data_IF_794108148454
#
_entry.id   IF_794108148454
#
_cell.length_a   1.000
_cell.length_b   1.000
_cell.length_c   1.000
_cell.angle_alpha   90.00
_cell.angle_beta   90.00
_cell.angle_gamma   90.00
#
_symmetry.space_group_name_H-M   'P 1'
#
loop_
_entity.id
_entity.type
_entity.pdbx_description
1 polymer ?
#
# COMPACT_ATOMS: atom_id res chain seq x y z
N UNK A 1 0.03 11.32 5.95
CA UNK A 1 0.88 11.05 5.32
C UNK A 1 0.65 11.67 3.94
N UNK A 2 2.64 11.37 3.94
CA UNK A 2 2.68 11.89 2.21
C UNK A 2 1.79 10.84 1.48
N UNK A 3 1.73 11.28 -0.16
CA UNK A 3 1.56 10.08 -1.12
C UNK A 3 2.88 9.81 -1.80
N UNK A 4 3.07 8.56 -2.21
CA UNK A 4 4.48 8.26 -2.98
C UNK A 4 4.44 9.23 -4.06
N UNK A 5 3.48 9.98 -5.06
CA UNK A 5 3.90 10.81 -5.39
C UNK A 5 4.48 12.23 -5.36
N UNK A 6 3.97 12.28 -3.72
CA UNK A 6 4.59 13.46 -3.08
C UNK A 6 6.48 13.72 -2.81
N UNK A 7 6.37 12.14 -2.48
CA UNK A 7 7.68 11.77 -1.96
C UNK A 7 8.72 11.76 -3.28
N UNK A 8 8.27 10.84 -4.12
CA UNK A 8 8.94 11.17 -5.70
C UNK A 8 9.33 12.26 -5.99
N UNK A 9 8.31 13.47 -6.02
CA UNK A 9 8.52 15.02 -6.27
C UNK A 9 9.58 15.67 -5.14
N UNK A 10 9.36 15.38 -3.76
CA UNK A 10 10.44 15.96 -2.77
C UNK A 10 11.72 15.73 -3.00
N UNK A 11 11.83 13.78 -3.56
CA UNK A 11 13.33 13.72 -3.67
C UNK A 11 14.16 13.46 -5.15
N UNK A 12 13.29 13.67 -5.80
CA UNK A 12 13.41 13.54 -7.34
C UNK A 12 13.42 14.89 -8.11
N UNK A 13 12.58 15.79 -7.96
CA UNK A 13 11.62 17.08 -8.13
C UNK A 13 10.73 17.05 -9.38
N UNK A 14 10.25 15.15 -9.88
CA UNK A 14 9.87 14.99 -10.41
C UNK A 14 8.33 14.28 -9.97
N UNK A 15 7.27 15.14 -11.22
CA UNK A 15 5.76 15.11 -10.93
C UNK A 15 5.38 13.88 -11.42
N UNK A 16 4.70 13.26 -10.86
CA UNK A 16 4.32 11.63 -11.34
C UNK A 16 2.84 11.62 -11.65
N UNK A 17 1.91 11.28 -12.47
CA UNK A 17 0.74 10.96 -12.54
C UNK A 17 0.41 9.55 -11.58
N UNK A 18 -0.98 9.95 -10.46
CA UNK A 18 -1.39 8.94 -9.59
C UNK A 18 -1.64 7.67 -10.53
N UNK A 19 -2.17 7.87 -11.74
CA UNK A 19 -2.54 6.80 -12.80
C UNK A 19 -1.35 5.93 -13.09
N UNK A 20 0.02 6.39 -12.99
CA UNK A 20 1.16 6.11 -13.82
C UNK A 20 1.73 5.23 -12.66
N UNK A 21 1.66 5.92 -11.23
CA UNK A 21 1.91 5.35 -10.07
C UNK A 21 1.37 3.82 -10.13
N UNK A 22 0.04 3.80 -10.01
CA UNK A 22 -0.47 2.78 -9.60
C UNK A 22 -0.77 1.31 -11.40
N UNK A 23 -0.62 1.83 -12.31
CA UNK A 23 0.13 0.68 -13.11
C UNK A 23 1.36 0.13 -12.67
N UNK A 24 2.34 1.12 -12.03
CA UNK A 24 3.67 0.64 -12.47
C UNK A 24 3.36 -0.68 -10.83
N UNK A 25 2.87 -0.31 -9.95
CA UNK A 25 2.56 -0.94 -8.41
C UNK A 25 1.28 -2.47 -8.81
N UNK A 26 0.63 -2.12 -10.15
CA UNK A 26 0.47 -3.16 -10.40
C UNK A 26 1.06 -4.30 -11.14
N UNK A 27 2.06 -4.30 -11.55
CA UNK A 27 3.44 -5.71 -12.29
C UNK A 27 4.46 -5.42 -11.32
N UNK A 28 4.75 -4.07 -10.45
CA UNK A 28 6.04 -4.22 -9.76
C UNK A 28 5.83 -4.21 -8.11
N UNK A 29 5.56 -5.40 -7.41
CA UNK A 29 5.43 -5.34 -5.74
C UNK A 29 6.41 -4.10 -5.03
N UNK A 30 5.91 -3.59 -4.58
CA UNK A 30 6.43 -2.31 -3.60
C UNK A 30 7.00 -3.44 -2.29
N UNK A 31 8.33 -3.09 -2.20
CA UNK A 31 8.36 -3.96 -0.82
C UNK A 31 8.55 -2.52 0.62
N UNK A 32 7.72 -3.06 1.30
CA UNK A 32 7.14 -2.68 2.54
C UNK A 32 7.47 -3.54 3.67
N UNK A 33 8.41 -4.50 3.62
CA UNK A 33 8.89 -4.97 4.85
C UNK A 33 9.71 -3.98 5.91
N UNK A 34 9.17 -4.00 7.41
CA UNK A 34 9.53 -3.47 8.33
C UNK A 34 8.81 -1.98 8.04
N UNK A 35 8.18 -1.57 7.41
CA UNK A 35 7.11 -0.51 7.44
C UNK A 35 6.63 -0.26 8.42
N UNK A 36 5.75 0.53 9.15
CA UNK A 36 4.62 1.27 9.83
C UNK A 36 3.93 1.38 9.01
N UNK A 37 2.85 0.77 8.98
CA UNK A 37 1.48 0.82 8.27
C UNK A 37 0.28 1.03 8.95
N UNK A 38 0.44 0.99 10.85
CA UNK A 38 -0.58 1.41 11.33
C UNK A 38 -1.49 2.68 11.53
N UNK A 39 -1.28 3.31 10.45
CA UNK A 39 -2.35 4.35 10.08
C UNK A 39 -2.32 4.50 8.54
N UNK A 40 -2.15 3.67 8.01
CA UNK A 40 -2.18 3.13 6.49
C UNK A 40 -3.33 3.12 5.65
N UNK A 41 -3.78 4.09 4.96
CA UNK A 41 -4.93 3.35 4.03
C UNK A 41 -4.18 2.41 2.74
N UNK A 42 -4.91 1.29 3.24
CA UNK A 42 -4.63 0.18 2.38
C UNK A 42 -5.82 -0.28 1.25
N UNK A 43 -6.39 0.42 1.04
CA UNK A 43 -8.08 0.54 0.22
C UNK A 43 -7.46 0.33 -1.22
N UNK A 44 -7.53 -0.81 -1.80
CA UNK A 44 -7.01 -1.59 -2.95
C UNK A 44 -5.69 -1.43 -3.48
N UNK A 45 -5.11 -1.79 -2.35
CA UNK A 45 -3.71 -2.48 -1.99
C UNK A 45 -4.01 -4.15 -2.52
N UNK A 46 -3.30 -4.86 -3.07
CA UNK A 46 -2.57 -6.13 -3.26
C UNK A 46 -1.73 -6.73 -2.53
N UNK A 47 -2.69 -7.20 -0.97
CA UNK A 47 -1.85 -7.77 -0.37
C UNK A 47 -1.55 -8.94 -0.04
N UNK A 48 -1.30 -9.75 -1.30
CA UNK A 48 -0.87 -11.05 -1.59
C UNK A 48 0.36 -11.27 -1.50
N UNK A 49 0.41 -12.44 -0.22
CA UNK A 49 1.90 -13.00 0.69
C UNK A 49 2.06 -12.30 1.11
N UNK A 50 1.56 -11.39 2.12
CA UNK A 50 1.75 -10.54 3.20
C UNK A 50 2.02 -11.32 4.21
N UNK A 51 2.91 -11.51 5.19
CA UNK A 51 3.29 -11.98 6.41
C UNK A 51 2.80 -11.17 7.75
N UNK A 52 1.66 -11.37 8.42
CA UNK A 52 1.16 -10.69 9.44
C UNK A 52 1.43 -11.70 10.93
N UNK A 53 1.94 -10.87 11.82
CA UNK A 53 1.38 -11.95 13.17
C UNK A 53 0.08 -12.19 13.52
N UNK A 54 0.10 -13.39 14.48
CA UNK A 54 -1.19 -13.80 15.12
C UNK A 54 -2.27 -12.70 15.82
N UNK A 55 -1.46 -11.89 16.51
CA UNK A 55 -2.14 -11.25 17.35
C UNK A 55 -3.13 -9.68 16.53
N UNK A 56 -2.05 -9.72 14.91
CA UNK A 56 -2.82 -9.00 13.94
C UNK A 56 -3.62 -9.74 13.44
N UNK A 57 -3.76 -10.73 12.71
CA UNK A 57 -4.79 -11.54 11.93
C UNK A 57 -6.03 -11.32 13.28
N UNK A 58 -5.73 -11.76 14.63
CA UNK A 58 -7.06 -11.67 15.78
C UNK A 58 -7.69 -10.62 15.58
N UNK A 59 -7.50 -9.20 15.03
CA UNK A 59 -7.81 -7.67 14.98
C UNK A 59 -8.64 -7.74 13.80
N UNK A 60 -8.60 -8.58 12.86
CA UNK A 60 -8.65 -8.14 11.21
C UNK A 60 -10.03 -8.34 11.21
N UNK A 61 -11.29 -7.13 10.58
CA UNK A 61 -12.08 -7.06 10.39
C UNK A 61 -12.67 -7.90 9.01
N UNK A 62 -13.13 -9.41 8.90
CA UNK A 62 -13.45 -9.41 7.66
C UNK A 62 -14.67 -9.11 7.30
N UNK A 63 -14.66 -8.44 5.87
CA UNK A 63 -15.68 -7.79 5.54
C UNK A 63 -16.57 -8.71 4.32
N UNK A 64 -17.17 -9.47 3.89
CA UNK A 64 -17.76 -10.66 3.20
C UNK A 64 -18.16 -9.41 1.91
N UNK A 65 -18.28 -10.12 0.53
CA UNK A 65 -18.70 -8.97 -0.70
C UNK A 65 -20.36 -9.55 -0.79
N UNK A 66 -21.37 -8.84 -0.43
CA UNK A 66 -22.35 -9.46 -0.80
C UNK A 66 -22.60 -10.04 -2.49
N UNK A 67 -22.66 -11.11 -2.70
CA UNK A 67 -22.52 -11.70 -4.51
C UNK A 67 -23.87 -10.97 -5.14
#
# INVERSE_FOLDING_TARGET
MKKLQDLIKDLTDIIVEEQKINDYLKNEPLDLEDTDLSCADLRWANLTDIKITKEQLDKLTVIEEEK
#
